data_IF_616174728919
#
_entry.id   IF_616174728919
#
_cell.length_a   1.000
_cell.length_b   1.000
_cell.length_c   1.000
_cell.angle_alpha   90.00
_cell.angle_beta   90.00
_cell.angle_gamma   90.00
#
_symmetry.space_group_name_H-M   'P 1'
#
loop_
_entity.id
_entity.type
_entity.pdbx_description
1 polymer ?
#
# COMPACT_ATOMS: atom_id res chain seq x y z
N UNK A 1 45.83 33.26 -4.59
CA UNK A 1 45.26 33.22 -3.22
C UNK A 1 43.48 33.12 -2.80
N UNK A 2 42.76 34.22 -3.64
CA UNK A 2 41.55 34.58 -3.70
C UNK A 2 40.75 33.28 -4.20
N UNK A 3 41.34 32.97 -5.36
CA UNK A 3 41.04 31.62 -6.18
C UNK A 3 40.55 30.32 -5.16
N UNK A 4 42.13 30.02 -4.40
CA UNK A 4 42.33 28.91 -3.36
C UNK A 4 40.89 28.66 -2.60
N UNK A 5 41.12 30.45 -2.20
CA UNK A 5 39.68 30.44 -0.99
C UNK A 5 38.48 30.20 -1.58
N UNK A 6 38.23 30.51 -2.46
CA UNK A 6 37.22 30.06 -3.14
C UNK A 6 36.13 28.59 -3.31
N UNK A 7 37.45 27.94 -4.26
CA UNK A 7 37.59 26.72 -3.75
C UNK A 7 37.47 25.82 -2.57
N UNK A 8 38.16 26.45 -1.98
CA UNK A 8 37.83 25.31 -0.08
C UNK A 8 36.48 25.76 0.27
N UNK A 9 35.70 27.01 0.11
CA UNK A 9 34.99 27.30 0.65
C UNK A 9 33.71 26.55 0.17
N UNK A 10 33.70 26.27 -1.03
CA UNK A 10 32.90 25.43 -2.10
C UNK A 10 32.36 24.34 -2.23
N UNK A 11 34.23 24.11 -1.48
CA UNK A 11 33.95 22.50 -1.28
C UNK A 11 33.94 21.83 -0.05
N UNK A 12 34.00 22.76 0.81
CA UNK A 12 33.47 22.64 2.08
C UNK A 12 31.76 22.79 2.30
N UNK A 13 30.80 23.65 1.64
CA UNK A 13 29.64 24.29 1.24
C UNK A 13 29.17 22.89 0.81
N UNK A 14 29.81 22.31 -0.35
CA UNK A 14 29.40 20.95 -0.93
C UNK A 14 29.56 19.84 0.47
N UNK A 15 31.01 19.54 0.78
CA UNK A 15 30.46 19.07 2.10
C UNK A 15 29.43 18.64 2.62
N UNK A 16 29.38 20.22 3.44
CA UNK A 16 27.83 20.34 4.33
C UNK A 16 26.54 19.87 4.09
N UNK A 17 26.13 20.45 2.23
CA UNK A 17 25.47 20.20 1.81
C UNK A 17 25.11 18.18 1.75
N UNK A 18 26.43 17.37 1.16
CA UNK A 18 26.31 16.14 1.31
C UNK A 18 25.94 15.57 2.59
N UNK A 19 26.79 15.86 3.83
CA UNK A 19 26.37 15.72 5.53
C UNK A 19 24.62 16.24 5.85
N UNK A 20 24.06 17.20 5.13
CA UNK A 20 22.98 17.19 5.30
C UNK A 20 22.26 16.72 4.72
N UNK A 21 22.23 16.63 3.48
CA UNK A 21 21.34 15.03 2.67
C UNK A 21 21.44 13.52 2.92
N UNK A 22 22.80 13.52 3.99
CA UNK A 22 22.67 12.01 4.67
C UNK A 22 21.54 12.29 5.61
N UNK A 23 22.13 13.01 6.33
CA UNK A 23 21.02 12.97 7.82
C UNK A 23 19.73 13.03 7.26
N UNK A 24 19.18 13.45 6.47
CA UNK A 24 17.55 13.83 6.07
C UNK A 24 17.67 11.88 5.11
N UNK A 25 18.29 11.10 5.27
CA UNK A 25 18.07 9.62 5.09
C UNK A 25 17.48 9.42 6.36
N UNK A 26 15.99 9.23 6.18
CA UNK A 26 15.19 8.90 7.73
C UNK A 26 16.13 7.77 8.36
N UNK A 27 16.40 7.55 9.78
CA UNK A 27 17.17 6.59 10.21
C UNK A 27 15.78 5.03 9.77
N UNK A 28 15.85 4.31 8.99
CA UNK A 28 15.35 2.98 9.25
C UNK A 28 15.53 2.48 10.29
N UNK A 29 14.57 2.20 11.18
CA UNK A 29 14.83 1.24 12.41
C UNK A 29 14.77 0.04 12.22
N UNK A 30 16.30 0.07 12.81
CA UNK A 30 17.13 -1.43 12.25
C UNK A 30 16.23 -2.56 12.85
N UNK A 31 15.93 -3.28 11.93
CA UNK A 31 15.29 -4.75 11.90
C UNK A 31 15.90 -5.79 13.03
N UNK A 32 14.89 -6.13 13.94
CA UNK A 32 15.38 -6.61 15.62
C UNK A 32 15.00 -7.70 14.72
N UNK A 33 15.88 -9.11 15.23
CA UNK A 33 14.95 -10.54 16.03
C UNK A 33 14.10 -10.34 16.67
N UNK A 34 12.82 -11.11 15.48
CA UNK A 34 11.50 -11.29 16.18
C UNK A 34 11.21 -11.63 17.54
N UNK A 35 12.27 -11.94 18.33
CA UNK A 35 12.07 -12.48 19.65
C UNK A 35 11.94 -11.14 20.65
N UNK A 36 12.76 -10.15 20.19
CA UNK A 36 13.07 -8.98 20.75
C UNK A 36 11.36 -8.03 20.80
N UNK A 37 11.26 -7.83 19.26
CA UNK A 37 9.63 -7.81 19.55
C UNK A 37 8.65 -8.34 19.73
N UNK A 38 8.77 -9.56 20.34
CA UNK A 38 7.74 -10.62 20.93
C UNK A 38 8.01 -10.37 22.63
N UNK A 39 9.24 -9.66 23.08
CA UNK A 39 9.50 -9.62 24.94
C UNK A 39 8.92 -7.98 24.75
N UNK A 40 8.38 -7.02 23.88
CA UNK A 40 8.01 -5.49 24.12
C UNK A 40 6.95 -5.97 23.39
N UNK A 41 5.96 -6.86 23.20
CA UNK A 41 4.62 -6.83 23.35
C UNK A 41 4.17 -8.14 24.36
N UNK A 42 4.93 -8.54 25.45
CA UNK A 42 4.64 -9.19 26.43
C UNK A 42 3.72 -8.96 27.36
N UNK A 43 3.90 -7.77 27.68
CA UNK A 43 3.15 -6.31 28.42
C UNK A 43 3.58 -6.65 30.16
N UNK A 44 3.20 -6.44 31.16
CA UNK A 44 3.64 -6.24 32.15
C UNK A 44 3.41 -7.79 33.14
N UNK A 45 4.27 -8.52 33.36
CA UNK A 45 4.38 -9.27 33.69
C UNK A 45 3.74 -9.85 35.57
N UNK A 46 3.83 -8.39 36.18
CA UNK A 46 4.09 -8.05 37.50
C UNK A 46 2.64 -7.63 37.51
N UNK A 47 1.68 -7.84 36.39
CA UNK A 47 0.11 -7.18 36.75
C UNK A 47 -0.79 -8.29 36.57
N UNK A 48 -1.96 -8.01 36.82
CA UNK A 48 -3.23 -9.10 36.70
C UNK A 48 -4.56 -8.62 35.61
N UNK A 49 -5.01 -9.49 35.16
CA UNK A 49 -6.18 -8.60 33.80
C UNK A 49 -7.18 -8.86 35.08
N UNK A 50 -7.95 -7.62 34.79
CA UNK A 50 -8.89 -7.08 35.17
C UNK A 50 -10.29 -6.76 34.63
N UNK A 51 -10.13 -6.83 33.27
CA UNK A 51 -11.09 -6.80 32.26
C UNK A 51 -11.92 -5.74 31.75
N UNK A 52 -12.66 -5.78 30.77
CA UNK A 52 -13.25 -4.63 29.44
C UNK A 52 -13.91 -3.62 30.92
N UNK A 53 -14.59 -4.04 31.62
CA UNK A 53 -15.59 -3.08 32.61
C UNK A 53 -14.26 -2.25 33.45
N UNK A 54 -13.80 -2.86 33.71
CA UNK A 54 -12.85 -2.46 34.78
C UNK A 54 -12.74 -0.77 34.28
N UNK A 55 -11.99 -1.09 32.55
CA UNK A 55 -11.48 0.05 32.03
C UNK A 55 -12.58 1.03 31.42
N UNK A 56 -13.56 0.41 30.91
CA UNK A 56 -14.58 1.16 30.47
C UNK A 56 -15.26 2.09 31.76
N UNK A 57 -15.99 1.38 32.87
CA UNK A 57 -16.20 2.23 34.00
C UNK A 57 -15.60 3.09 34.73
N UNK A 58 -14.26 3.06 34.69
CA UNK A 58 -12.92 3.71 35.33
C UNK A 58 -12.45 5.07 34.57
N UNK A 59 -12.20 4.52 33.11
CA UNK A 59 -11.29 5.55 32.64
C UNK A 59 -11.96 5.61 31.38
N UNK A 60 -13.20 4.93 30.52
CA UNK A 60 -13.99 5.21 29.11
C UNK A 60 -15.20 5.36 29.76
N UNK A 61 -15.44 6.08 30.48
CA UNK A 61 -16.86 5.88 30.57
C UNK A 61 -17.55 7.40 29.62
N UNK A 62 -16.51 7.97 29.91
CA UNK A 62 -16.55 9.56 29.35
C UNK A 62 -16.17 9.48 27.63
N UNK A 63 -15.70 8.76 27.08
CA UNK A 63 -15.62 8.64 25.41
C UNK A 63 -16.03 7.88 25.04
N UNK A 64 -16.00 7.40 23.21
CA UNK A 64 -16.83 7.00 22.54
C UNK A 64 -16.35 5.52 22.47
N UNK A 65 -14.61 5.23 22.98
CA UNK A 65 -14.25 4.28 22.81
C UNK A 65 -14.60 2.51 22.96
N UNK A 66 -15.06 2.79 24.48
CA UNK A 66 -16.25 1.68 24.32
C UNK A 66 -17.46 0.92 23.27
N UNK A 67 -17.88 2.28 23.32
CA UNK A 67 -19.10 1.78 22.54
C UNK A 67 -18.56 1.40 21.27
N UNK A 68 -17.49 2.68 20.12
CA UNK A 68 -17.30 2.22 19.25
C UNK A 68 -16.58 0.75 19.30
N UNK A 69 -15.83 0.09 20.00
CA UNK A 69 -14.96 -0.96 20.15
C UNK A 69 -16.23 -2.07 20.36
N UNK A 70 -17.23 -1.84 20.77
CA UNK A 70 -18.55 -2.85 21.10
C UNK A 70 -18.84 -3.20 19.86
N UNK A 71 -19.32 -1.97 18.93
CA UNK A 71 -19.27 -2.31 17.75
C UNK A 71 -19.09 -2.43 16.43
N UNK A 72 -17.39 -2.77 16.85
CA UNK A 72 -16.43 -3.16 16.01
C UNK A 72 -16.08 -4.85 15.42
N UNK A 73 -15.45 -5.27 14.54
CA UNK A 73 -15.15 -6.84 14.13
C UNK A 73 -15.08 -7.57 15.27
N UNK A 74 -14.05 -6.56 16.16
CA UNK A 74 -13.58 -7.58 17.74
C UNK A 74 -14.36 -6.78 18.70
N UNK A 75 -15.32 -6.34 19.12
CA UNK A 75 -16.54 -6.44 19.86
C UNK A 75 -17.52 -7.19 20.16
N UNK A 76 -18.06 -7.73 18.54
CA UNK A 76 -19.35 -8.21 17.76
C UNK A 76 -18.89 -9.92 18.13
N UNK A 77 -17.43 -9.97 18.08
CA UNK A 77 -17.14 -11.68 18.48
C UNK A 77 -17.13 -11.95 20.18
N UNK A 78 -18.80 -12.77 19.95
CA UNK A 78 -18.52 -13.24 21.55
C UNK A 78 -18.68 -14.96 21.32
N UNK A 79 -17.85 -15.25 22.27
CA UNK A 79 -17.59 -16.58 22.55
C UNK A 79 -19.26 -16.91 22.57
N UNK A 80 -19.79 -18.55 22.01
CA UNK A 80 -21.16 -19.07 22.16
C UNK A 80 -21.46 -18.92 23.65
N UNK A 81 -19.85 -20.20 24.39
CA UNK A 81 -20.23 -20.93 25.56
C UNK A 81 -20.42 -19.73 26.41
N UNK A 82 -19.44 -18.25 26.82
CA UNK A 82 -19.24 -18.01 28.17
C UNK A 82 -20.16 -16.45 27.23
N UNK A 83 -20.27 -16.37 26.43
CA UNK A 83 -20.66 -14.98 25.94
C UNK A 83 -20.40 -13.91 26.28
N UNK A 84 -18.71 -14.01 26.78
CA UNK A 84 -17.37 -12.90 26.89
C UNK A 84 -17.66 -12.04 24.99
N UNK A 85 -16.81 -11.78 24.97
CA UNK A 85 -16.09 -11.15 23.82
C UNK A 85 -14.95 -12.30 23.80
N UNK A 86 -14.50 -12.58 22.18
CA UNK A 86 -13.27 -13.37 21.62
C UNK A 86 -12.08 -12.46 22.11
N UNK A 87 -12.14 -11.45 21.74
CA UNK A 87 -11.14 -10.19 21.91
C UNK A 87 -11.80 -8.96 23.20
N UNK A 88 -10.79 -8.82 23.88
CA UNK A 88 -10.75 -7.33 24.88
C UNK A 88 -9.90 -6.17 24.84
N UNK A 89 -10.02 -5.09 25.51
CA UNK A 89 -9.26 -4.20 25.49
C UNK A 89 -7.79 -4.77 25.57
N UNK A 90 -7.85 -5.86 27.39
CA UNK A 90 -6.58 -6.66 27.32
C UNK A 90 -5.72 -7.00 26.59
N UNK A 91 -6.29 -7.87 25.55
CA UNK A 91 -6.21 -8.81 24.28
C UNK A 91 -4.85 -8.36 23.57
N UNK A 92 -4.79 -6.72 23.40
CA UNK A 92 -4.13 -5.83 23.09
C UNK A 92 -3.10 -4.82 23.90
N UNK A 93 -4.06 -4.34 24.80
CA UNK A 93 -3.03 -3.69 25.91
C UNK A 93 -2.18 -4.29 27.02
N UNK A 94 -2.28 -5.64 27.60
CA UNK A 94 -1.47 -6.50 27.97
C UNK A 94 -2.59 -5.69 29.72
N UNK A 95 -1.88 -7.06 30.74
CA UNK A 95 -2.74 -6.65 31.99
C UNK A 95 -2.72 -5.34 32.51
N UNK A 96 -4.19 -4.91 32.73
CA UNK A 96 -4.15 -3.64 33.36
C UNK A 96 -4.21 -3.29 34.65
N UNK A 97 -4.07 -4.00 35.53
CA UNK A 97 -4.34 -3.89 37.37
C UNK A 97 -3.39 -2.72 37.97
N UNK A 98 -2.60 -2.65 37.08
CA UNK A 98 -0.95 -1.50 38.11
C UNK A 98 -1.84 -0.30 37.66
N UNK A 99 -2.18 -0.05 36.41
CA UNK A 99 -2.46 1.20 35.57
C UNK A 99 -3.91 1.61 36.30
N UNK A 100 -4.78 0.41 36.74
CA UNK A 100 -6.05 1.06 37.62
C UNK A 100 -5.89 1.04 39.16
N UNK A 101 -4.66 0.46 39.68
CA UNK A 101 -4.54 -0.03 41.36
C UNK A 101 -4.28 1.41 42.02
N UNK A 102 -3.91 2.92 41.47
CA UNK A 102 -3.95 4.28 42.08
C UNK A 102 -5.12 5.04 41.68
N UNK A 103 -6.07 4.57 40.95
CA UNK A 103 -7.26 5.11 40.44
C UNK A 103 -8.81 4.45 41.72
N UNK A 104 -8.32 5.24 42.92
CA UNK A 104 -9.39 5.60 43.95
C UNK A 104 -10.37 6.31 43.61
N UNK A 105 -11.14 6.05 42.70
CA UNK A 105 -12.06 6.62 41.79
C UNK A 105 -13.46 6.11 42.70
N UNK A 106 -14.15 7.22 43.58
CA UNK A 106 -15.49 7.10 43.85
C UNK A 106 -16.61 7.44 43.07
N UNK A 107 -17.17 6.47 42.22
CA UNK A 107 -18.33 6.61 41.35
C UNK A 107 -19.08 7.70 41.63
N UNK A 108 -19.37 8.60 42.73
CA UNK A 108 -20.53 9.51 42.99
C UNK A 108 -19.49 10.65 42.72
N UNK A 109 -18.36 10.57 42.98
CA UNK A 109 -17.18 11.86 42.38
C UNK A 109 -17.22 12.21 41.11
N UNK A 110 -17.82 12.70 40.47
CA UNK A 110 -17.25 13.52 39.09
C UNK A 110 -16.81 14.22 38.36
N UNK A 111 -15.03 13.40 39.51
CA UNK A 111 -13.38 14.19 39.43
C UNK A 111 -13.16 13.55 38.33
N UNK A 112 -13.31 12.24 37.83
CA UNK A 112 -12.93 11.69 36.82
C UNK A 112 -12.24 12.38 35.78
N UNK A 113 -12.32 13.20 35.40
CA UNK A 113 -11.85 14.12 34.06
C UNK A 113 -10.24 14.38 34.19
N UNK A 114 -9.89 14.19 36.06
CA UNK A 114 -8.68 14.93 35.89
C UNK A 114 -7.91 13.50 36.21
N UNK A 115 -8.08 12.83 36.26
CA UNK A 115 -7.18 11.09 36.57
C UNK A 115 -6.80 11.00 35.52
N UNK A 116 -5.70 10.99 34.20
CA UNK A 116 -5.34 10.47 33.32
C UNK A 116 -4.57 8.66 33.45
N UNK A 117 -5.19 7.88 32.79
CA UNK A 117 -4.74 6.87 32.77
C UNK A 117 -3.02 6.25 32.81
N UNK A 118 -1.95 6.06 33.82
CA UNK A 118 -1.12 5.96 33.25
C UNK A 118 -0.27 4.80 32.60
N UNK A 119 -0.18 5.56 31.39
CA UNK A 119 -0.18 4.95 30.43
C UNK A 119 0.95 3.93 30.01
N UNK A 120 2.25 4.28 31.06
CA UNK A 120 3.50 3.74 31.77
C UNK A 120 3.08 2.28 32.37
N UNK A 121 1.92 1.91 32.73
CA UNK A 121 1.74 0.93 33.51
C UNK A 121 0.93 -0.02 32.36
N UNK A 122 0.62 -0.11 31.40
CA UNK A 122 0.35 -1.10 30.54
C UNK A 122 1.09 -0.73 29.10
N UNK A 123 0.97 -1.80 28.22
CA UNK A 123 1.28 -1.66 26.99
C UNK A 123 1.02 -0.28 25.94
N UNK A 124 1.71 0.21 26.20
CA UNK A 124 1.24 1.58 25.26
C UNK A 124 1.97 1.60 23.48
N UNK A 125 1.01 1.03 23.13
CA UNK A 125 1.28 0.22 21.96
C UNK A 125 1.55 1.55 20.44
N UNK A 126 1.14 2.84 21.00
CA UNK A 126 1.41 3.67 20.20
C UNK A 126 3.14 4.13 19.90
N UNK A 127 3.83 3.45 20.73
CA UNK A 127 5.43 3.65 21.63
C UNK A 127 6.18 2.51 21.35
N UNK A 128 5.59 1.53 20.51
CA UNK A 128 6.22 0.42 20.32
C UNK A 128 6.43 0.25 18.63
N UNK A 129 7.68 0.26 18.13
CA UNK A 129 8.31 0.30 16.88
C UNK A 129 7.01 -0.60 15.95
N UNK A 130 6.91 -0.16 14.70
CA UNK A 130 5.69 -0.54 14.01
C UNK A 130 5.79 -2.27 13.88
N UNK A 131 6.57 -2.56 13.37
CA UNK A 131 6.90 -4.60 13.29
C UNK A 131 6.30 -4.66 14.92
N UNK A 132 6.74 -4.35 15.94
CA UNK A 132 5.82 -4.98 17.46
C UNK A 132 4.17 -4.62 17.51
N UNK A 133 4.12 -3.32 17.00
CA UNK A 133 2.76 -3.26 16.54
C UNK A 133 2.22 -3.72 15.87
N UNK A 134 2.80 -4.10 14.95
CA UNK A 134 1.88 -5.26 13.79
C UNK A 134 1.88 -7.18 14.77
N UNK A 135 3.09 -6.89 15.16
CA UNK A 135 2.94 -8.35 16.15
C UNK A 135 1.98 -8.65 16.56
N UNK A 136 1.51 -7.46 17.49
CA UNK A 136 0.20 -7.73 17.97
C UNK A 136 -1.01 -7.96 17.43
N UNK A 137 -1.25 -7.80 16.11
CA UNK A 137 -2.29 -8.39 15.41
C UNK A 137 -1.72 -9.78 14.74
N UNK A 138 -0.74 -9.98 14.64
CA UNK A 138 -0.34 -11.23 13.87
C UNK A 138 -0.07 -12.54 15.49
N UNK A 139 -0.49 -12.10 16.06
CA UNK A 139 -0.69 -13.01 16.99
C UNK A 139 -2.06 -14.27 17.00
N UNK A 140 -2.85 -13.22 16.47
CA UNK A 140 -4.61 -14.31 16.10
C UNK A 140 -4.62 -14.11 14.49
N UNK A 141 -4.10 -12.85 14.04
CA UNK A 141 -4.07 -12.50 11.89
C UNK A 141 -2.95 -13.23 11.66
N UNK A 142 -2.80 -14.79 12.02
CA UNK A 142 -1.44 -15.63 10.77
C UNK A 142 -2.01 -15.81 9.69
N UNK A 143 -0.83 -16.23 8.36
CA UNK A 143 -1.07 -16.32 7.50
C UNK A 143 -1.84 -17.47 7.19
N UNK A 144 -1.78 -18.69 8.43
CA UNK A 144 -2.78 -20.04 8.55
C UNK A 144 -4.47 -19.58 8.17
N UNK A 145 -4.65 -18.57 9.25
CA UNK A 145 -6.31 -17.81 9.33
C UNK A 145 -6.36 -17.04 8.20
N UNK A 146 -5.86 -16.35 7.65
CA UNK A 146 -5.50 -15.51 6.88
C UNK A 146 -4.51 -15.18 5.63
N UNK A 147 -4.65 -16.06 4.64
CA UNK A 147 -4.03 -15.89 3.70
C UNK A 147 -3.31 -14.89 3.43
N UNK A 148 -4.15 -13.89 3.14
CA UNK A 148 -3.16 -12.28 2.51
C UNK A 148 -2.39 -11.97 2.93
N UNK A 149 -2.45 -12.32 4.23
CA UNK A 149 -1.05 -11.53 4.98
C UNK A 149 0.07 -12.72 5.38
N UNK A 150 0.12 -13.44 3.76
CA UNK A 150 1.49 -14.52 4.34
C UNK A 150 2.43 -13.84 3.51
N UNK A 151 2.54 -12.72 2.72
CA UNK A 151 3.88 -12.20 2.33
C UNK A 151 3.59 -10.82 3.49
N UNK A 152 3.64 -10.43 4.69
CA UNK A 152 3.21 -9.14 5.54
C UNK A 152 4.67 -9.07 5.58
N UNK A 153 5.32 -10.05 6.70
CA UNK A 153 6.80 -9.36 6.52
C UNK A 153 7.75 -9.20 5.73
N UNK A 154 7.71 -9.93 4.45
CA UNK A 154 8.74 -9.54 3.87
C UNK A 154 7.85 -8.18 2.32
N UNK A 155 6.55 -7.59 3.00
CA UNK A 155 6.35 -6.79 1.98
C UNK A 155 7.13 -5.18 2.53
N UNK A 156 6.99 -4.57 0.93
CA UNK A 156 7.16 -3.28 1.19
C UNK A 156 6.81 -2.06 2.44
N UNK A 157 5.87 -2.14 2.86
CA UNK A 157 4.89 -1.85 3.90
C UNK A 157 5.89 -2.14 5.39
N UNK A 158 5.47 -3.35 5.49
CA UNK A 158 5.90 -3.66 6.56
C UNK A 158 7.63 -3.07 6.56
N UNK A 159 8.67 -3.64 5.55
CA UNK A 159 9.87 -2.61 5.53
C UNK A 159 10.50 -1.48 5.62
N UNK A 160 9.14 -0.63 5.42
CA UNK A 160 9.09 0.80 5.36
C UNK A 160 8.52 1.53 6.85
N UNK A 161 8.55 0.44 8.05
CA UNK A 161 7.47 0.87 9.36
C UNK A 161 6.16 1.17 9.13
N UNK A 162 5.64 0.70 8.20
CA UNK A 162 4.20 0.88 8.11
C UNK A 162 3.68 -0.64 9.23
N UNK A 163 2.72 -0.08 10.16
CA UNK A 163 2.05 -1.33 10.60
C UNK A 163 0.79 -1.47 10.53
N UNK A 164 -0.22 -2.42 11.32
CA UNK A 164 -1.53 -2.51 10.99
C UNK A 164 -1.98 -1.24 11.27
N UNK A 165 -1.86 -0.64 11.93
CA UNK A 165 -2.70 0.82 12.72
C UNK A 165 -2.44 1.91 11.63
N UNK A 166 -1.39 2.12 10.88
CA UNK A 166 -1.47 3.28 10.34
C UNK A 166 -2.68 3.12 8.45
N UNK A 167 -3.19 1.73 8.89
CA UNK A 167 -4.18 1.43 7.64
C UNK A 167 -5.56 0.97 8.44
N UNK A 168 -5.55 0.21 9.45
CA UNK A 168 -6.79 -0.24 10.30
C UNK A 168 -7.17 0.38 11.29
N UNK A 169 -8.14 0.80 11.69
CA UNK A 169 -8.72 1.70 12.81
C UNK A 169 -9.55 0.64 13.83
N UNK A 170 -9.03 0.18 15.09
CA UNK A 170 -9.31 -0.92 15.41
C UNK A 170 -10.67 -0.54 16.76
N UNK A 171 -10.46 1.03 16.89
CA UNK A 171 -11.33 1.62 18.14
C UNK A 171 -12.75 2.12 17.62
N UNK A 172 -12.94 1.95 16.34
CA UNK A 172 -13.68 2.58 15.59
C UNK A 172 -14.84 1.69 15.18
N UNK A 173 -16.31 2.14 15.07
CA UNK A 173 -17.39 1.03 15.28
C UNK A 173 -18.18 1.80 14.68
N UNK A 174 -19.24 1.49 13.88
CA UNK A 174 -19.81 0.01 13.42
C UNK A 174 -18.78 0.09 11.93
N UNK A 175 -18.37 -1.37 11.97
CA UNK A 175 -17.05 -1.23 10.75
C UNK A 175 -18.20 -1.08 9.38
N UNK A 176 -18.08 0.02 8.31
CA UNK A 176 -18.63 0.28 7.14
C UNK A 176 -17.67 -0.51 6.27
N UNK A 177 -18.42 -1.02 5.11
CA UNK A 177 -17.85 -1.41 3.85
C UNK A 177 -17.39 -0.02 3.43
N UNK A 178 -15.80 -0.06 3.46
CA UNK A 178 -14.99 0.93 2.94
C UNK A 178 -15.83 1.12 1.47
N UNK A 179 -15.79 1.93 0.66
CA UNK A 179 -15.73 2.82 -0.43
C UNK A 179 -14.80 2.97 -1.01
N UNK A 180 -14.88 2.48 -2.19
CA UNK A 180 -13.76 2.89 -3.61
C UNK A 180 -12.81 4.06 -3.63
N UNK A 181 -13.66 5.17 -2.80
CA UNK A 181 -13.08 6.30 -2.93
C UNK A 181 -12.41 6.50 -1.63
N UNK A 182 -13.06 5.82 -0.47
CA UNK A 182 -11.82 5.90 1.11
C UNK A 182 -10.74 5.12 1.12
N UNK A 183 -10.89 3.85 0.52
CA UNK A 183 -9.59 3.26 -0.14
C UNK A 183 -9.00 3.83 -0.64
N UNK A 184 -9.38 4.59 -2.02
CA UNK A 184 -8.25 5.11 -2.30
C UNK A 184 -7.46 6.45 -1.98
N UNK A 185 -8.31 7.00 -0.79
CA UNK A 185 -8.02 8.71 -0.35
C UNK A 185 -7.15 8.22 1.32
N UNK A 186 -6.93 6.41 1.27
CA UNK A 186 -6.18 6.41 2.57
C UNK A 186 -5.02 6.19 2.05
N UNK A 187 -4.68 5.37 0.68
CA UNK A 187 -4.04 5.10 -0.17
C UNK A 187 -2.97 6.24 -0.21
N UNK A 188 -3.37 7.30 -0.61
CA UNK A 188 -3.26 8.77 -1.27
C UNK A 188 -2.62 9.39 0.13
N UNK A 189 -2.75 9.18 1.31
CA UNK A 189 -1.86 9.90 2.02
C UNK A 189 -0.85 9.58 2.36
N UNK A 190 -0.03 8.55 2.10
CA UNK A 190 1.64 8.15 1.35
C UNK A 190 1.68 8.42 0.35
N UNK A 191 0.62 7.93 -0.69
CA UNK A 191 1.26 8.34 -1.98
C UNK A 191 0.57 9.07 -3.51
N UNK A 192 1.33 10.82 -2.91
CA UNK A 192 0.72 11.53 -3.79
C UNK A 192 1.41 11.99 -5.28
N UNK A 193 1.85 10.79 -5.17
CA UNK A 193 2.63 10.93 -6.84
C UNK A 193 1.81 10.33 -7.24
N UNK A 194 1.01 9.39 -6.72
CA UNK A 194 -0.04 8.33 -7.61
C UNK A 194 -1.43 8.88 -7.75
N UNK A 195 -1.56 9.82 -6.67
CA UNK A 195 -2.79 10.87 -6.99
C UNK A 195 -2.55 11.73 -7.98
N UNK A 196 -1.37 12.57 -8.45
CA UNK A 196 -1.09 13.20 -8.93
C UNK A 196 -0.93 12.74 -10.26
N UNK A 197 -1.09 11.26 -10.22
CA UNK A 197 -1.10 10.57 -11.88
C UNK A 197 -2.50 10.61 -12.16
N UNK A 198 -3.25 9.76 -11.21
CA UNK A 198 -4.53 9.78 -11.49
C UNK A 198 -5.18 10.87 -12.42
N UNK A 199 -4.87 11.94 -11.85
CA UNK A 199 -5.23 13.32 -12.46
C UNK A 199 -4.97 13.40 -13.78
N UNK A 200 -4.47 12.99 -14.45
CA UNK A 200 -4.32 13.05 -15.67
C UNK A 200 -5.39 12.12 -16.33
N UNK A 201 -5.15 13.09 -18.00
CA UNK A 201 -6.14 13.12 -18.89
C UNK A 201 -7.17 11.60 -19.40
N UNK A 202 -5.93 10.80 -19.20
CA UNK A 202 -5.86 8.91 -19.51
C UNK A 202 -5.64 8.77 -18.22
N UNK A 203 -6.24 7.33 -17.30
CA UNK A 203 -6.32 7.13 -15.82
C UNK A 203 -7.39 6.17 -16.05
N UNK A 204 -7.41 4.94 -15.04
CA UNK A 204 -8.08 4.34 -14.87
C UNK A 204 -9.04 4.85 -14.14
N UNK A 205 -10.77 4.17 -13.46
CA UNK A 205 -11.58 4.99 -13.20
C UNK A 205 -11.72 4.86 -11.63
N UNK A 206 -10.37 5.37 -10.89
CA UNK A 206 -10.30 5.36 -9.56
C UNK A 206 -11.57 6.84 -8.98
N UNK A 207 -11.27 7.92 -9.89
CA UNK A 207 -12.04 9.08 -9.33
C UNK A 207 -13.17 8.40 -9.73
N UNK A 208 -13.90 8.32 -10.51
CA UNK A 208 -15.09 7.79 -10.77
C UNK A 208 -15.61 6.51 -9.93
N UNK A 209 -15.27 6.20 -9.05
CA UNK A 209 -14.95 5.46 -7.79
C UNK A 209 -15.41 3.94 -8.60
N UNK A 210 -15.24 3.52 -9.58
CA UNK A 210 -15.88 2.27 -10.66
C UNK A 210 -14.24 1.33 -10.00
N UNK A 211 -13.22 1.72 -9.46
CA UNK A 211 -12.15 0.85 -9.21
C UNK A 211 -11.63 1.75 -7.69
N UNK A 212 -10.37 0.40 -7.18
CA UNK A 212 -9.67 1.07 -5.87
C UNK A 212 -8.45 0.88 -6.40
N UNK A 213 -7.37 1.16 -5.37
CA UNK A 213 -5.51 0.55 -5.47
C UNK A 213 -5.77 -0.48 -5.22
N UNK A 214 -6.73 -1.35 -4.33
CA UNK A 214 -6.70 -3.25 -3.78
C UNK A 214 -7.56 -3.79 -5.15
N UNK A 215 -7.75 -3.10 -6.08
CA UNK A 215 -8.20 -4.19 -7.45
C UNK A 215 -6.82 -4.63 -8.06
N UNK A 216 -6.22 -3.75 -8.18
CA UNK A 216 -4.37 -4.11 -8.71
C UNK A 216 -3.52 -4.76 -7.55
N UNK A 217 -3.40 -4.01 -5.83
CA UNK A 217 -2.50 -4.52 -5.30
C UNK A 217 -3.05 -4.85 -4.36
N UNK A 218 -2.04 -5.82 -3.60
CA UNK A 218 -2.33 -6.23 -2.83
C UNK A 218 -1.06 -5.57 -1.20
N UNK A 219 -2.26 -4.32 -0.40
CA UNK A 219 -1.24 -4.13 0.63
C UNK A 219 -0.57 -4.97 1.53
N UNK A 220 -1.12 -6.14 1.90
CA UNK A 220 -0.60 -7.06 2.84
C UNK A 220 0.97 -7.66 2.13
N UNK A 221 0.86 -7.53 1.36
CA UNK A 221 2.28 -8.22 0.68
C UNK A 221 1.70 -9.50 -0.71
N UNK A 222 2.79 -9.31 -1.78
CA UNK A 222 2.54 -10.16 -2.86
C UNK A 222 4.01 -10.41 -3.32
N UNK A 223 3.98 -11.78 -4.26
CA UNK A 223 5.38 -12.35 -4.81
C UNK A 223 5.72 -11.16 -5.92
N UNK A 224 5.02 -10.29 -6.45
CA UNK A 224 5.16 -9.52 -7.68
C UNK A 224 5.46 -8.19 -7.53
N UNK A 225 6.23 -7.61 -7.90
CA UNK A 225 6.93 -6.53 -8.00
C UNK A 225 5.56 -5.23 -7.72
N UNK A 226 6.08 -3.96 -6.69
CA UNK A 226 5.26 -3.22 -6.88
C UNK A 226 3.90 -3.57 -5.91
N UNK A 227 3.54 -4.87 -5.53
CA UNK A 227 2.58 -5.62 -4.70
C UNK A 227 1.66 -6.14 -5.71
N UNK A 228 1.81 -6.15 -6.86
CA UNK A 228 0.66 -6.80 -7.79
C UNK A 228 -0.14 -7.43 -7.43
N UNK A 229 -0.93 -7.98 -7.39
CA UNK A 229 -2.36 -9.21 -7.39
C UNK A 229 -1.83 -10.11 -8.58
N UNK A 230 -1.87 -11.60 -8.57
CA UNK A 230 -1.69 -12.27 -9.67
C UNK A 230 -0.24 -13.17 -9.25
N UNK A 231 0.08 -13.72 -10.43
CA UNK A 231 1.37 -13.96 -10.91
C UNK A 231 2.08 -13.85 -11.49
N UNK A 232 1.45 -12.45 -12.21
CA UNK A 232 2.41 -11.58 -13.10
C UNK A 232 2.06 -10.57 -13.68
N UNK A 233 2.60 -9.76 -13.80
CA UNK A 233 2.25 -7.88 -14.21
C UNK A 233 1.00 -8.40 -15.21
N UNK A 234 1.29 -9.16 -16.08
CA UNK A 234 0.38 -9.54 -17.38
C UNK A 234 -1.25 -10.12 -16.79
N UNK A 235 -1.37 -11.20 -15.45
CA UNK A 235 -1.97 -11.74 -14.56
C UNK A 235 -3.04 -10.51 -14.19
N UNK A 236 -2.57 -9.31 -13.47
CA UNK A 236 -3.09 -8.49 -12.72
C UNK A 236 -3.87 -7.92 -13.74
N UNK A 237 -3.26 -7.13 -14.87
CA UNK A 237 -4.13 -6.51 -16.10
C UNK A 237 -5.20 -7.07 -16.40
N UNK A 238 -5.12 -8.47 -16.78
CA UNK A 238 -6.00 -9.65 -17.70
C UNK A 238 -6.71 -10.41 -16.74
N UNK A 239 -7.14 -9.93 -16.05
CA UNK A 239 -8.31 -10.19 -14.82
C UNK A 239 -9.62 -9.17 -15.17
N UNK A 240 -9.29 -8.35 -15.93
CA UNK A 240 -10.22 -7.58 -16.81
C UNK A 240 -9.81 -7.12 -18.17
N UNK A 241 -8.73 -6.75 -18.61
CA UNK A 241 -8.14 -7.27 -19.85
C UNK A 241 -8.22 -8.47 -20.51
N UNK A 242 -9.57 -9.46 -20.44
CA UNK A 242 -9.21 -10.95 -20.73
C UNK A 242 -8.72 -10.53 -22.39
N UNK A 243 -9.52 -9.69 -23.42
CA UNK A 243 -9.31 -10.03 -24.78
C UNK A 243 -7.60 -10.25 -24.97
N UNK A 244 -6.93 -9.37 -24.15
CA UNK A 244 -5.07 -9.17 -24.26
C UNK A 244 -4.54 -10.32 -23.26
N UNK A 245 -5.48 -10.99 -22.86
CA UNK A 245 -4.28 -12.47 -22.43
C UNK A 245 -3.64 -13.60 -23.09
N UNK A 246 -4.27 -13.71 -24.40
CA UNK A 246 -3.61 -14.65 -25.07
C UNK A 246 -3.43 -16.38 -24.71
N UNK A 247 -3.11 -17.02 -25.31
CA UNK A 247 -2.00 -16.88 -26.04
C UNK A 247 -2.20 -16.62 -27.53
N UNK A 248 -1.73 -16.22 -27.80
CA UNK A 248 -1.78 -15.72 -29.64
C UNK A 248 -0.80 -16.46 -30.31
N UNK A 249 -1.34 -17.35 -31.65
CA UNK A 249 -0.58 -17.27 -32.53
C UNK A 249 0.65 -16.15 -33.33
N UNK A 250 0.45 -15.05 -33.05
CA UNK A 250 1.37 -14.11 -33.43
C UNK A 250 2.18 -13.35 -32.07
N UNK A 251 2.59 -13.47 -30.97
CA UNK A 251 2.47 -12.45 -29.74
C UNK A 251 3.37 -10.99 -30.40
N UNK A 252 3.18 -10.51 -29.60
CA UNK A 252 4.58 -9.13 -29.21
C UNK A 252 5.41 -9.30 -28.15
N UNK A 253 6.17 -10.49 -28.44
CA UNK A 253 7.25 -10.96 -27.57
C UNK A 253 7.85 -10.06 -25.93
N UNK A 254 8.72 -9.61 -26.50
CA UNK A 254 8.84 -8.65 -25.73
C UNK A 254 8.13 -7.62 -24.86
N UNK A 255 6.89 -7.42 -25.31
CA UNK A 255 5.80 -6.66 -24.71
C UNK A 255 4.58 -7.53 -24.24
N UNK A 256 4.40 -8.54 -24.18
CA UNK A 256 3.05 -9.28 -24.49
C UNK A 256 2.99 -9.84 -22.02
N UNK A 257 4.18 -9.99 -22.29
CA UNK A 257 4.21 -10.12 -20.13
C UNK A 257 3.89 -9.13 -19.37
N UNK A 258 4.98 -7.68 -20.60
CA UNK A 258 4.57 -6.90 -19.21
C UNK A 258 4.17 -5.25 -19.71
N UNK A 259 2.65 -5.28 -19.54
CA UNK A 259 1.74 -4.44 -20.19
C UNK A 259 2.24 -2.79 -19.54
N UNK A 260 2.95 -2.58 -18.73
CA UNK A 260 3.72 -1.17 -18.31
C UNK A 260 5.12 -0.78 -19.09
N UNK A 261 5.39 -1.88 -19.88
CA UNK A 261 5.94 -1.09 -21.12
C UNK A 261 6.02 -0.39 -21.83
N UNK A 262 4.73 -0.16 -21.71
CA UNK A 262 3.75 0.52 -23.01
C UNK A 262 2.92 1.15 -22.60
N UNK A 263 2.27 1.21 -20.98
CA UNK A 263 1.33 1.85 -20.61
C UNK A 263 1.41 2.21 -19.16
N UNK A 264 1.19 3.37 -18.75
CA UNK A 264 1.22 4.32 -17.70
C UNK A 264 -0.11 3.61 -16.89
N UNK A 265 -0.22 2.92 -15.77
CA UNK A 265 -1.78 2.00 -14.97
C UNK A 265 -2.27 3.47 -14.38
N UNK A 266 -1.16 4.10 -13.73
CA UNK A 266 -1.50 5.29 -12.58
C UNK A 266 -2.60 6.08 -13.66
N UNK A 267 -1.65 6.73 -14.77
CA UNK A 267 -2.31 7.98 -15.25
C UNK A 267 -1.11 8.63 -16.25
N UNK A 268 -1.64 9.12 -17.41
CA UNK A 268 -0.78 9.18 -18.60
C UNK A 268 -1.54 10.79 -19.27
N UNK A 269 -0.77 10.99 -20.00
CA UNK A 269 -0.98 12.77 -20.77
C UNK A 269 -1.41 12.53 -22.22
N UNK A 270 -1.31 10.57 -22.75
CA UNK A 270 -1.54 10.36 -23.40
C UNK A 270 -2.78 9.54 -24.10
N UNK A 271 -3.16 8.82 -24.67
CA UNK A 271 -4.65 8.26 -24.65
C UNK A 271 -4.31 6.98 -24.04
N UNK A 272 -5.02 6.10 -24.12
CA UNK A 272 -4.85 5.18 -23.82
C UNK A 272 -3.56 4.38 -23.06
N UNK A 273 -3.55 5.16 -21.72
CA UNK A 273 -2.64 5.44 -21.15
C UNK A 273 -1.29 5.25 -21.38
N UNK A 274 -0.57 5.14 -22.31
CA UNK A 274 0.81 4.73 -22.80
C UNK A 274 1.50 6.22 -22.73
N UNK A 275 2.73 5.60 -22.15
CA UNK A 275 4.12 5.89 -21.62
C UNK A 275 4.46 7.35 -21.88
N UNK A 276 4.38 6.85 -23.29
CA UNK A 276 4.52 7.69 -24.63
C UNK A 276 3.83 8.07 -25.86
N UNK A 277 3.64 9.34 -26.31
CA UNK A 277 2.45 9.52 -27.37
C UNK A 277 3.40 8.89 -29.01
N UNK A 278 2.41 8.05 -29.55
CA UNK A 278 3.13 7.55 -31.34
C UNK A 278 3.34 8.82 -32.04
N UNK A 279 4.12 8.64 -32.58
CA UNK A 279 4.94 6.75 -32.99
C UNK A 279 6.12 7.31 -32.06
N UNK A 280 6.44 7.81 -31.21
CA UNK A 280 7.18 8.11 -30.28
C UNK A 280 7.73 6.75 -29.49
N UNK A 281 6.68 6.32 -28.89
CA UNK A 281 6.47 4.93 -28.10
C UNK A 281 7.26 3.47 -28.88
N UNK A 282 6.81 3.38 -30.06
CA UNK A 282 7.62 2.22 -31.04
C UNK A 282 8.17 2.67 -31.12
N UNK A 283 8.73 3.66 -31.13
CA UNK A 283 10.31 3.67 -31.71
C UNK A 283 11.70 3.74 -30.78
N UNK A 284 11.16 3.84 -29.21
CA UNK A 284 12.04 3.04 -28.26
C UNK A 284 12.69 1.88 -28.96
N UNK A 285 12.28 1.38 -29.39
CA UNK A 285 12.48 -0.32 -29.63
C UNK A 285 12.55 -0.64 -31.07
N UNK A 286 11.46 -0.01 -32.19
CA UNK A 286 11.93 -0.14 -33.53
C UNK A 286 12.58 0.97 -34.05
N UNK A 287 13.51 0.92 -34.76
CA UNK A 287 14.09 2.03 -35.82
C UNK A 287 13.02 1.95 -36.81
N UNK A 288 13.01 2.97 -36.98
CA UNK A 288 11.84 3.48 -38.43
C UNK A 288 11.99 2.83 -39.56
N UNK A 289 10.57 2.39 -40.18
CA UNK A 289 10.95 1.45 -41.54
C UNK A 289 10.68 2.45 -42.58
N UNK A 290 11.49 2.76 -43.63
CA UNK A 290 11.07 3.33 -45.10
C UNK A 290 10.26 2.50 -45.89
N UNK A 291 8.60 2.80 -45.74
CA UNK A 291 8.28 2.14 -46.29
C UNK A 291 7.95 2.23 -47.71
N UNK A 292 8.83 3.57 -48.37
CA UNK A 292 8.79 3.36 -49.68
C UNK A 292 9.52 4.23 -50.15
N UNK A 293 10.54 4.15 -51.56
CA UNK A 293 11.32 5.31 -52.09
C UNK A 293 10.44 6.12 -53.10
N UNK A 294 9.04 6.25 -52.22
CA UNK A 294 7.68 6.61 -53.71
C UNK A 294 8.21 8.35 -53.30
N UNK A 295 7.74 9.63 -53.89
CA UNK A 295 8.12 10.98 -53.72
C UNK A 295 6.59 10.89 -52.95
N UNK A 296 6.58 11.55 -51.35
CA UNK A 296 4.71 11.84 -51.19
C UNK A 296 5.01 10.66 -50.01
N UNK A 297 5.68 9.87 -49.28
CA UNK A 297 5.67 9.12 -48.80
C UNK A 297 6.46 9.59 -47.70
N UNK A 298 7.39 10.43 -47.64
CA UNK A 298 8.13 10.88 -46.72
C UNK A 298 7.22 11.36 -45.15
N UNK A 299 5.62 11.63 -45.46
CA UNK A 299 5.14 11.94 -44.38
C UNK A 299 4.67 10.61 -43.47
N UNK A 300 5.32 9.35 -43.56
CA UNK A 300 5.08 8.34 -42.82
C UNK A 300 5.32 8.21 -41.41
N UNK A 301 6.35 9.09 -40.54
CA UNK A 301 7.01 9.29 -39.12
C UNK A 301 5.97 9.86 -38.43
N UNK A 302 4.99 11.01 -38.85
CA UNK A 302 3.83 11.91 -38.78
C UNK A 302 2.73 10.67 -38.20
N UNK A 303 2.80 9.60 -38.92
CA UNK A 303 1.47 8.93 -38.56
C UNK A 303 1.30 7.68 -37.29
N UNK A 304 0.30 7.48 -36.77
CA UNK A 304 0.50 6.30 -35.62
C UNK A 304 0.63 4.58 -36.12
N UNK A 305 1.62 4.24 -35.68
CA UNK A 305 2.52 3.50 -35.98
C UNK A 305 0.76 2.26 -36.27
N UNK A 306 -0.52 2.56 -35.27
CA UNK A 306 -1.20 1.49 -35.23
C UNK A 306 -2.73 1.56 -36.29
N UNK A 307 -2.51 2.24 -36.92
CA UNK A 307 -3.26 2.64 -38.40
C UNK A 307 -2.88 1.96 -39.32
N UNK A 308 -2.00 0.99 -39.09
CA UNK A 308 -1.55 0.30 -40.46
C UNK A 308 -1.00 -1.40 -39.08
N UNK A 309 -0.51 -1.26 -38.22
CA UNK A 309 -0.05 -2.39 -36.56
C UNK A 309 -1.42 -2.48 -35.70
N UNK A 310 -2.54 -2.71 -36.39
CA UNK A 310 -3.69 -2.66 -34.74
C UNK A 310 -3.98 -3.68 -33.99
N UNK A 311 -2.76 -5.10 -34.69
CA UNK A 311 -2.96 -6.28 -33.45
C UNK A 311 -1.52 -6.12 -32.57
N UNK A 312 -1.22 -5.14 -31.72
CA UNK A 312 0.28 -4.79 -31.40
C UNK A 312 0.02 -6.25 -30.13
N UNK A 313 -1.31 -6.31 -29.39
CA UNK A 313 -1.29 -7.03 -28.31
C UNK A 313 -0.95 -8.41 -28.54
N UNK A 314 -1.34 -8.99 -30.14
CA UNK A 314 -1.35 -10.03 -30.61
C UNK A 314 -2.90 -10.77 -31.67
N UNK A 315 -1.94 -11.78 -32.64
CA UNK A 315 -3.36 -12.13 -33.13
C UNK A 315 -3.30 -13.05 -33.91
N UNK A 316 -4.26 -14.12 -33.90
CA UNK A 316 -4.62 -15.57 -34.34
C UNK A 316 -4.57 -15.50 -36.35
N UNK A 317 -4.50 -14.22 -36.52
CA UNK A 317 -4.68 -14.33 -37.85
C UNK A 317 -3.58 -14.19 -38.60
N UNK A 318 -3.25 -14.40 -39.42
CA UNK A 318 -1.68 -14.35 -40.30
C UNK A 318 -1.96 -13.28 -41.32
N UNK A 319 -1.06 -12.38 -40.90
CA UNK A 319 -0.86 -11.04 -42.02
C UNK A 319 -1.12 -11.43 -43.43
N UNK A 320 -1.60 -11.34 -44.50
CA UNK A 320 -2.33 -11.50 -45.54
C UNK A 320 -1.17 -10.66 -46.34
N UNK A 321 -0.08 -10.18 -46.75
CA UNK A 321 0.57 -9.39 -47.57
C UNK A 321 2.38 -9.18 -47.43
N UNK A 322 2.74 -9.08 -48.32
CA UNK A 322 3.56 -9.49 -49.28
C UNK A 322 5.16 -8.04 -48.50
N UNK A 323 4.69 -7.55 -47.27
CA UNK A 323 5.18 -6.32 -46.67
C UNK A 323 4.97 -6.86 -44.91
N UNK A 324 5.82 -7.75 -44.81
CA UNK A 324 6.02 -8.40 -43.80
C UNK A 324 6.11 -7.83 -42.35
N UNK A 325 5.02 -8.52 -41.62
CA UNK A 325 4.24 -7.81 -40.28
C UNK A 325 3.36 -9.48 -39.56
N UNK A 326 3.72 -9.67 -38.70
CA UNK A 326 2.50 -10.44 -38.18
C UNK A 326 1.41 -9.74 -37.35
N UNK A 327 1.48 -8.45 -37.01
CA UNK A 327 0.75 -8.07 -36.29
C UNK A 327 0.07 -7.01 -36.91
N UNK A 328 -0.29 -7.35 -38.42
CA UNK A 328 -0.81 -6.44 -39.22
C UNK A 328 -2.35 -6.92 -39.34
N UNK A 329 -3.15 -5.96 -39.12
CA UNK A 329 -4.80 -6.04 -39.83
C UNK A 329 -5.22 -4.47 -40.05
#
# INVERSE_FOLDING_TARGET
MKLQRAIIWLSVVVLLLTIVACAEMKQSHPILPIREYERMIVGRLDAEYVGTDNCVNRCHFHDKIADDFKHSVHGEQIKPETRLPLVNCESCHGPGSLAIAELDIDPAENDAKKKKCDTSKFLDIMKLPPQAQSLICLKCHSAASIPALAHWNASPHALHDVSCFDCHKLHEGPQQKVSHEEMSALCYGCHPEVKAENQLTSHHPLRERNMSCVDCHEPHGSTQDKLLRGTSSKDTCTRCHMEKQGPFVYEHADVSENCANCHAPHGSANSYLLNAAMPFLCMQCHGGHTISTAPGVKQLFANRCTDCHSRIHGSDIPSSGAIGGSLRQ
#
